data_IF_358926136874
#
_entry.id   IF_358926136874
#
_cell.length_a   1.000
_cell.length_b   1.000
_cell.length_c   1.000
_cell.angle_alpha   90.00
_cell.angle_beta   90.00
_cell.angle_gamma   90.00
#
_symmetry.space_group_name_H-M   'P 1'
#
loop_
_entity.id
_entity.type
_entity.pdbx_description
1 polymer ?
#
# COMPACT_ATOMS: atom_id res chain seq x y z
N UNK A 1 -2.64 -8.68 0.65
CA UNK A 1 -4.37 -8.43 1.27
C UNK A 1 -5.04 -9.44 1.51
N UNK A 2 -5.33 -8.92 3.09
CA UNK A 2 -5.97 -9.81 3.77
C UNK A 2 -7.46 -9.60 3.92
N UNK A 3 -8.01 -8.51 3.27
CA UNK A 3 -9.45 -8.24 3.45
C UNK A 3 -9.90 -8.19 5.49
N UNK A 4 -9.24 -7.57 5.76
CA UNK A 4 -9.26 -7.75 7.19
C UNK A 4 -10.33 -6.35 7.72
N UNK A 5 -11.34 -6.39 6.72
CA UNK A 5 -12.28 -5.40 6.66
C UNK A 5 -13.17 -5.45 8.03
N UNK A 6 -13.87 -6.27 7.64
CA UNK A 6 -15.00 -6.62 8.52
C UNK A 6 -15.23 -8.12 9.23
N UNK A 7 -14.90 -8.65 9.90
CA UNK A 7 -15.04 -9.91 10.68
C UNK A 7 -16.25 -10.50 10.69
N UNK A 8 -17.33 -10.09 10.89
CA UNK A 8 -18.75 -10.74 11.14
C UNK A 8 -19.98 -9.86 10.51
N UNK A 9 -19.84 -8.61 9.60
CA UNK A 9 -20.97 -8.61 9.48
C UNK A 9 -21.03 -8.63 7.92
N UNK A 10 -19.58 -8.74 7.10
CA UNK A 10 -19.73 -8.50 5.70
C UNK A 10 -19.45 -10.07 5.15
N UNK A 11 -18.50 -11.12 5.78
CA UNK A 11 -18.51 -12.90 5.99
C UNK A 11 -18.60 -13.24 6.71
N UNK A 12 -19.45 -14.58 7.49
CA UNK A 12 -19.72 -15.39 8.22
C UNK A 12 -17.88 -15.87 9.01
N UNK A 13 -17.53 -15.88 10.17
CA UNK A 13 -16.41 -16.24 10.69
C UNK A 13 -15.80 -17.86 10.14
N UNK A 14 -16.77 -18.45 9.56
CA UNK A 14 -16.13 -20.06 8.60
C UNK A 14 -15.75 -19.47 7.60
N UNK A 15 -16.08 -18.60 6.68
CA UNK A 15 -15.67 -18.28 5.62
C UNK A 15 -14.65 -17.63 5.41
N UNK A 16 -14.48 -16.62 6.64
CA UNK A 16 -13.80 -15.54 6.60
C UNK A 16 -12.88 -15.72 8.26
N UNK A 17 -12.32 -16.37 8.69
CA UNK A 17 -11.77 -16.85 10.01
C UNK A 17 -10.41 -15.89 9.93
N UNK A 18 -10.39 -14.74 11.13
CA UNK A 18 -9.25 -14.25 11.12
C UNK A 18 -8.03 -14.90 11.87
N UNK A 19 -8.45 -16.05 12.72
CA UNK A 19 -7.37 -16.41 13.21
C UNK A 19 -6.56 -17.38 12.12
N UNK A 20 -7.09 -18.23 11.17
CA UNK A 20 -6.15 -18.36 10.45
C UNK A 20 -5.99 -17.59 9.68
N UNK A 21 -6.50 -15.99 9.77
CA UNK A 21 -5.75 -15.22 8.39
C UNK A 21 -4.01 -14.70 9.07
N UNK A 22 -4.22 -14.87 10.42
CA UNK A 22 -3.16 -14.36 11.06
C UNK A 22 -2.42 -15.62 10.94
N UNK A 23 -2.46 -16.72 11.50
CA UNK A 23 -1.63 -17.50 11.00
C UNK A 23 -0.92 -17.62 9.52
N UNK A 24 -1.67 -17.53 8.53
CA UNK A 24 -1.41 -17.32 7.09
C UNK A 24 -0.38 -15.71 6.66
N UNK A 25 -0.94 -14.61 6.86
CA UNK A 25 0.06 -13.54 7.38
C UNK A 25 1.21 -14.03 8.14
N UNK A 26 1.58 -14.67 9.68
CA UNK A 26 2.73 -14.71 10.41
C UNK A 26 3.58 -15.97 9.50
N UNK A 27 2.97 -16.44 8.72
CA UNK A 27 3.81 -17.99 7.75
C UNK A 27 4.62 -17.02 6.90
N UNK A 28 3.91 -16.40 6.09
CA UNK A 28 4.36 -15.10 4.91
C UNK A 28 5.27 -14.42 5.17
N UNK A 29 5.28 -13.79 6.15
CA UNK A 29 6.14 -12.87 6.74
C UNK A 29 7.12 -13.12 7.65
N UNK A 30 7.07 -14.65 7.90
CA UNK A 30 8.47 -15.02 8.47
C UNK A 30 9.30 -16.09 7.32
N UNK A 31 8.61 -15.94 6.14
CA UNK A 31 8.95 -16.82 4.68
C UNK A 31 9.92 -15.56 4.25
N UNK A 32 9.28 -14.40 4.13
CA UNK A 32 9.64 -13.32 3.49
C UNK A 32 10.79 -12.15 4.19
N UNK A 33 10.37 -12.20 5.11
CA UNK A 33 11.34 -11.04 6.47
C UNK A 33 11.22 -9.75 6.17
N UNK A 34 10.62 -9.10 5.52
CA UNK A 34 10.36 -8.09 5.13
C UNK A 34 10.56 -7.02 5.99
N UNK A 35 11.03 -5.72 6.30
CA UNK A 35 11.39 -4.74 7.30
C UNK A 35 9.78 -3.64 7.65
N UNK A 36 9.37 -3.57 6.24
CA UNK A 36 8.05 -2.61 5.70
C UNK A 36 6.87 -3.26 5.39
N UNK A 37 5.47 -3.81 6.20
CA UNK A 37 4.59 -4.08 5.48
C UNK A 37 3.37 -3.48 5.31
N UNK A 38 2.68 -3.35 4.70
CA UNK A 38 1.84 -2.53 3.44
C UNK A 38 0.03 -3.45 3.83
N UNK A 39 -0.72 -3.26 4.40
CA UNK A 39 -2.10 -4.32 4.22
C UNK A 39 -2.95 -3.12 3.87
N UNK A 40 -3.67 -3.24 3.10
CA UNK A 40 -4.91 -2.82 2.68
C UNK A 40 -6.03 -3.52 2.92
N UNK A 41 -7.53 -2.73 2.87
CA UNK A 41 -8.68 -3.41 3.24
C UNK A 41 -8.59 -3.77 4.57
N UNK A 42 -8.14 -3.15 5.89
CA UNK A 42 -7.95 -2.86 7.28
C UNK A 42 -9.75 -2.57 7.38
N UNK A 43 -10.21 -2.81 8.54
CA UNK A 43 -11.51 -2.36 9.03
C UNK A 43 -11.38 -0.71 9.24
N UNK A 44 -12.09 0.23 8.42
CA UNK A 44 -11.38 1.65 8.84
C UNK A 44 -12.08 2.10 10.15
N UNK A 45 -13.19 1.67 10.33
CA UNK A 45 -14.13 2.06 11.39
C UNK A 45 -13.35 2.00 12.81
N UNK A 46 -12.53 0.81 12.89
CA UNK A 46 -11.97 0.63 14.19
C UNK A 46 -10.64 0.12 14.25
N UNK A 47 -9.41 0.76 14.89
CA UNK A 47 -8.13 0.98 15.04
C UNK A 47 -7.84 -0.76 15.65
N UNK A 48 -8.99 -1.26 15.98
CA UNK A 48 -8.42 -2.70 16.94
C UNK A 48 -8.19 -3.87 15.78
N UNK A 49 -8.38 -3.50 14.60
CA UNK A 49 -7.96 -4.94 13.35
C UNK A 49 -6.60 -4.65 13.22
N UNK A 50 -5.40 -3.15 12.91
CA UNK A 50 -4.89 -2.99 13.20
C UNK A 50 -3.80 -3.52 14.51
N UNK A 51 -4.30 -3.48 15.99
CA UNK A 51 -3.48 -4.10 16.77
C UNK A 51 -3.99 -5.21 16.87
N UNK A 52 -4.58 -5.69 16.08
CA UNK A 52 -4.68 -7.44 16.01
C UNK A 52 -3.85 -7.58 15.44
N UNK A 53 -3.43 -7.38 14.33
CA UNK A 53 -2.53 -7.86 12.76
C UNK A 53 -1.25 -7.43 14.09
N UNK A 54 -1.28 -7.07 14.54
CA UNK A 54 0.41 -6.49 15.40
C UNK A 54 0.20 -7.67 16.29
N UNK A 55 -0.61 -7.67 17.13
CA UNK A 55 -0.41 -8.87 18.35
C UNK A 55 -0.83 -10.18 18.23
N UNK A 56 -1.19 -10.52 16.91
CA UNK A 56 -1.79 -11.85 16.78
C UNK A 56 -1.33 -12.44 15.67
N UNK A 57 -0.46 -12.07 14.65
CA UNK A 57 0.20 -12.43 13.25
C UNK A 57 1.37 -12.04 13.27
N UNK A 58 2.41 -10.43 13.98
CA UNK A 58 3.55 -10.44 13.95
C UNK A 58 4.20 -10.12 15.26
N UNK A 59 3.58 -9.77 16.07
CA UNK A 59 4.13 -9.98 17.73
C UNK A 59 4.14 -11.56 18.41
N UNK A 60 4.18 -12.69 17.61
CA UNK A 60 4.15 -13.78 18.49
C UNK A 60 5.40 -14.52 18.69
N UNK A 61 4.98 -15.70 19.62
CA UNK A 61 5.87 -16.47 19.58
C UNK A 61 7.24 -16.05 20.13
N UNK A 62 7.38 -14.87 20.76
CA UNK A 62 8.47 -13.82 21.44
C UNK A 62 9.11 -12.88 20.45
N UNK A 63 8.36 -12.70 18.80
CA UNK A 63 8.30 -12.00 18.12
C UNK A 63 8.31 -10.47 19.19
N UNK A 64 9.33 -9.31 18.69
CA UNK A 64 8.64 -8.00 19.45
C UNK A 64 9.21 -6.58 18.96
N UNK A 65 9.82 -7.38 17.67
CA UNK A 65 10.54 -6.42 16.17
C UNK A 65 9.42 -5.14 15.88
N UNK A 66 8.06 -5.75 15.56
CA UNK A 66 7.22 -5.20 14.67
C UNK A 66 6.62 -4.23 15.66
N UNK A 67 6.57 -3.10 14.99
CA UNK A 67 5.77 -1.91 15.40
C UNK A 67 4.44 -1.40 14.11
N UNK A 68 3.52 -0.54 14.70
CA UNK A 68 2.48 0.02 13.49
C UNK A 68 2.50 1.74 13.54
N UNK A 69 2.07 2.35 12.47
CA UNK A 69 1.95 3.94 12.29
C UNK A 69 0.67 3.72 13.09
N UNK A 70 0.32 5.14 12.86
CA UNK A 70 -1.22 5.53 13.63
C UNK A 70 -2.02 5.32 12.35
N UNK A 71 -3.39 5.66 12.72
CA UNK A 71 -4.75 4.62 12.05
C UNK A 71 -5.20 6.02 11.23
N UNK A 72 -5.03 6.43 10.01
CA UNK A 72 -5.68 7.20 9.55
C UNK A 72 -7.14 7.06 8.66
N UNK A 73 -8.06 7.84 8.86
CA UNK A 73 -9.57 7.87 7.46
C UNK A 73 -9.71 8.73 7.71
N UNK A 74 -10.61 8.81 6.89
CA UNK A 74 -11.83 10.01 6.22
C UNK A 74 -13.19 9.44 6.50
N UNK A 75 -13.59 8.68 7.25
CA UNK A 75 -14.86 7.84 7.61
C UNK A 75 -15.22 6.70 6.50
N UNK A 76 -13.87 6.31 5.66
CA UNK A 76 -13.92 5.27 4.98
C UNK A 76 -14.19 3.79 5.56
N UNK A 77 -15.03 2.89 5.05
CA UNK A 77 -15.31 1.44 5.92
C UNK A 77 -13.99 0.71 5.88
N UNK A 78 -13.00 1.13 4.91
CA UNK A 78 -11.54 0.22 4.89
C UNK A 78 -10.27 1.41 4.94
N UNK A 79 -9.61 1.11 5.54
CA UNK A 79 -8.13 1.76 5.81
C UNK A 79 -6.60 0.82 5.14
N UNK A 80 -5.77 1.54 5.25
CA UNK A 80 -4.18 1.38 5.18
C UNK A 80 -4.15 0.47 6.47
N UNK A 81 -3.17 -0.71 6.67
CA UNK A 81 -2.25 -0.69 8.06
C UNK A 81 -0.83 -0.73 7.54
N UNK A 82 -0.06 -0.02 8.14
CA UNK A 82 1.57 -0.16 7.94
C UNK A 82 2.56 -0.39 9.03
N UNK A 83 3.15 -1.67 8.74
CA UNK A 83 3.96 -2.22 10.22
C UNK A 83 5.60 -2.34 9.86
N UNK A 84 6.14 -2.29 10.59
CA UNK A 84 7.69 -2.06 9.98
C UNK A 84 8.67 -2.44 11.00
N UNK A 85 9.63 -3.05 11.23
CA UNK A 85 10.80 -3.88 11.98
C UNK A 85 11.67 -2.64 12.65
N UNK A 86 10.98 -2.05 14.03
CA UNK A 86 11.76 -1.10 14.92
C UNK A 86 13.22 -1.23 15.03
N UNK A 87 13.75 -2.15 14.81
CA UNK A 87 15.01 -2.82 14.57
C UNK A 87 16.08 -2.13 14.02
N UNK A 88 15.19 -1.84 12.38
CA UNK A 88 15.49 -1.33 11.21
C UNK A 88 14.90 -0.25 10.92
N UNK A 89 14.39 -0.05 10.91
CA UNK A 89 13.59 1.54 10.40
C UNK A 89 13.34 2.36 11.79
N UNK A 90 13.38 3.50 11.80
CA UNK A 90 12.53 4.30 12.63
C UNK A 90 11.69 5.34 12.33
N UNK A 91 10.41 5.36 12.89
CA UNK A 91 9.23 6.28 12.54
C UNK A 91 9.61 7.60 12.70
N UNK A 92 9.83 8.54 11.88
CA UNK A 92 10.34 9.95 12.28
C UNK A 92 8.79 10.91 12.07
N UNK A 93 8.12 10.66 11.05
CA UNK A 93 6.66 11.68 11.73
C UNK A 93 5.61 10.54 10.38
N UNK A 94 4.20 10.89 10.54
CA UNK A 94 3.17 10.40 10.01
C UNK A 94 2.06 11.59 9.47
N UNK A 95 1.61 11.44 8.44
CA UNK A 95 0.49 12.18 8.46
C UNK A 95 -0.64 11.57 7.12
N UNK A 96 -1.46 12.30 6.68
CA UNK A 96 -2.52 11.89 5.46
C UNK A 96 -2.47 12.25 4.57
N UNK A 97 -3.16 12.25 3.01
CA UNK A 97 -3.43 12.67 2.32
C UNK A 97 -5.01 12.31 2.22
N UNK A 98 -5.74 13.63 2.43
CA UNK A 98 -7.27 12.81 2.69
C UNK A 98 -8.26 14.19 1.54
N UNK A 99 -7.68 15.05 0.66
CA UNK A 99 -8.03 15.61 0.09
C UNK A 99 -7.77 15.82 -1.68
N UNK A 100 -8.16 16.11 -2.80
CA UNK A 100 -8.02 16.33 -3.52
C UNK A 100 -7.74 17.97 -4.24
N UNK A 101 -7.21 18.29 -5.23
CA UNK A 101 -6.82 19.35 -5.97
C UNK A 101 -7.77 20.39 -5.79
N UNK A 102 -8.59 19.75 -5.50
CA UNK A 102 -10.12 20.83 -5.43
C UNK A 102 -10.37 20.75 -3.80
N UNK A 103 -10.28 20.27 -2.79
CA UNK A 103 -10.40 20.43 -1.36
C UNK A 103 -11.66 19.79 -1.35
N UNK A 104 -11.80 18.44 -2.03
CA UNK A 104 -12.53 17.43 -1.66
C UNK A 104 -11.82 16.42 -0.93
N UNK A 105 -12.46 15.50 -0.56
CA UNK A 105 -12.67 14.04 -0.11
C UNK A 105 -12.14 13.20 -0.82
N UNK A 106 -10.77 12.86 -0.77
CA UNK A 106 -10.86 11.10 -1.47
C UNK A 106 -11.50 10.49 -0.77
N UNK A 107 -11.67 9.61 -1.75
CA UNK A 107 -12.58 7.99 -1.19
C UNK A 107 -12.22 7.15 -0.03
N UNK A 108 -10.41 7.18 -0.20
CA UNK A 108 -9.60 7.26 0.77
C UNK A 108 -8.35 7.86 1.18
N UNK A 109 -8.07 7.73 2.16
CA UNK A 109 -6.45 8.51 2.79
C UNK A 109 -5.46 7.75 1.79
N UNK A 110 -4.55 8.60 1.53
CA UNK A 110 -3.31 8.05 1.36
C UNK A 110 -2.41 8.29 2.66
N UNK A 111 -1.69 7.09 3.51
CA UNK A 111 -0.89 7.88 4.56
C UNK A 111 0.32 7.52 4.03
N UNK A 112 1.13 8.59 4.60
CA UNK A 112 2.18 9.18 4.14
C UNK A 112 3.28 9.03 5.25
N UNK A 113 4.29 8.28 5.21
CA UNK A 113 4.88 7.51 6.52
C UNK A 113 6.65 8.05 6.76
N UNK A 114 7.35 9.46 7.29
CA UNK A 114 8.61 9.45 7.29
C UNK A 114 9.34 8.37 7.74
N UNK A 115 9.87 7.75 7.55
CA UNK A 115 10.76 6.72 7.61
C UNK A 115 12.34 7.18 8.11
N UNK A 116 13.38 6.44 8.53
CA UNK A 116 14.76 6.96 8.41
C UNK A 116 15.37 5.08 8.86
N UNK A 117 16.36 5.08 8.16
CA UNK A 117 16.90 3.80 8.43
C UNK A 117 17.79 3.81 10.07
N UNK A 118 17.86 2.35 10.45
CA UNK A 118 18.96 2.10 11.90
C UNK A 118 19.86 1.71 11.51
N UNK A 119 21.09 2.18 11.08
CA UNK A 119 22.02 1.50 11.60
C UNK A 119 23.06 1.27 12.62
N UNK A 120 23.77 0.85 12.45
CA UNK A 120 24.78 0.69 13.74
C UNK A 120 25.55 2.37 13.88
N UNK A 121 25.94 2.94 13.18
CA UNK A 121 26.49 4.40 13.45
C UNK A 121 25.61 5.64 13.30
N UNK A 122 24.00 5.19 13.54
CA UNK A 122 23.17 6.12 13.51
C UNK A 122 23.42 7.08 15.29
N UNK A 123 23.37 8.37 14.57
CA UNK A 123 24.22 9.61 15.72
C UNK A 123 25.63 9.54 15.75
N UNK A 124 26.37 9.30 15.30
CA UNK A 124 27.65 9.24 14.63
C UNK A 124 28.34 9.84 13.63
N UNK A 125 26.93 9.44 12.30
CA UNK A 125 27.44 9.88 11.36
C UNK A 125 26.60 11.03 10.81
N UNK A 126 26.31 11.58 10.44
CA UNK A 126 25.51 12.66 9.79
C UNK A 126 24.89 12.24 8.68
N UNK A 127 24.71 11.27 8.00
CA UNK A 127 24.17 10.50 6.40
C UNK A 127 23.45 9.69 7.24
N UNK A 128 22.44 10.03 7.58
CA UNK A 128 20.91 9.01 8.06
C UNK A 128 20.26 9.27 6.73
N UNK A 129 19.52 7.93 6.26
CA UNK A 129 18.62 7.67 5.26
C UNK A 129 17.39 7.77 5.70
N UNK A 130 16.81 8.66 5.21
CA UNK A 130 15.72 9.19 5.38
C UNK A 130 14.69 8.28 4.08
N UNK A 131 13.72 7.95 4.07
CA UNK A 131 12.77 7.67 2.71
C UNK A 131 11.13 8.24 3.64
N UNK A 132 10.44 8.25 2.30
CA UNK A 132 8.72 8.31 3.02
C UNK A 132 8.15 7.90 1.72
N UNK A 133 7.51 7.03 3.02
CA UNK A 133 6.49 5.92 2.06
C UNK A 133 4.92 6.65 1.66
N UNK A 134 3.87 6.36 0.55
CA UNK A 134 3.04 6.83 0.18
C UNK A 134 1.94 5.06 -0.07
N UNK A 135 1.39 4.74 1.29
CA UNK A 135 0.28 3.89 1.21
C UNK A 135 -0.64 3.80 0.96
N UNK A 136 -1.62 3.43 -0.30
CA UNK A 136 -2.74 3.73 -0.64
C UNK A 136 -3.52 2.90 -1.01
N UNK A 137 -4.72 2.67 -0.88
CA UNK A 137 -6.20 1.56 -1.71
C UNK A 137 -6.75 2.48 -2.03
N UNK A 138 -6.42 2.56 -3.64
CA UNK A 138 -7.30 3.28 -4.59
C UNK A 138 -8.37 2.95 -4.96
N UNK A 139 -9.59 3.96 -5.93
CA UNK A 139 -10.89 3.11 -5.78
C UNK A 139 -10.77 2.13 -7.15
N UNK A 140 -11.37 1.30 -6.40
CA UNK A 140 -12.50 0.14 -7.52
C UNK A 140 -12.78 0.14 -8.19
N UNK A 141 -12.69 -0.61 -9.23
CA UNK A 141 -14.13 -0.52 -10.41
C UNK A 141 -13.22 0.40 -11.28
N UNK A 142 -14.57 0.08 -12.65
CA UNK A 142 -13.93 0.48 -14.18
C UNK A 142 -14.70 1.68 -14.83
N UNK A 143 -15.27 2.32 -13.96
CA UNK A 143 -16.32 3.29 -14.33
C UNK A 143 -15.51 4.46 -14.86
N UNK A 144 -16.32 5.21 -15.86
CA UNK A 144 -15.24 6.56 -15.91
C UNK A 144 -15.18 7.56 -14.34
N UNK A 145 -16.15 6.90 -13.55
CA UNK A 145 -16.04 7.86 -12.80
C UNK A 145 -15.06 7.44 -11.51
N UNK A 146 -14.59 5.84 -11.07
CA UNK A 146 -13.67 5.21 -10.40
C UNK A 146 -12.37 5.76 -10.70
N UNK A 147 -11.82 5.36 -12.32
CA UNK A 147 -11.22 6.08 -13.06
C UNK A 147 -10.39 7.55 -12.81
N UNK A 148 -11.56 8.42 -12.52
CA UNK A 148 -11.50 9.76 -12.09
C UNK A 148 -11.41 10.14 -10.69
N UNK A 149 -11.34 9.41 -9.61
CA UNK A 149 -11.02 9.15 -8.66
C UNK A 149 -9.35 8.67 -8.04
N UNK A 150 -8.81 7.79 -8.80
CA UNK A 150 -7.92 7.43 -8.86
C UNK A 150 -6.61 8.62 -9.51
N UNK A 151 -7.40 9.18 -10.67
CA UNK A 151 -6.49 10.15 -11.06
C UNK A 151 -6.26 11.53 -9.86
N UNK A 152 -7.51 11.98 -9.29
CA UNK A 152 -7.56 12.97 -8.33
C UNK A 152 -6.40 12.44 -7.26
N UNK A 153 -6.39 11.38 -6.82
CA UNK A 153 -5.51 10.92 -6.18
C UNK A 153 -3.81 10.94 -5.79
N UNK A 154 -3.92 10.33 -7.40
CA UNK A 154 -3.01 10.21 -7.94
C UNK A 154 -2.05 11.77 -8.23
N UNK A 155 -3.01 12.49 -8.48
CA UNK A 155 -1.99 13.84 -8.59
C UNK A 155 -2.33 14.79 -7.31
N UNK A 156 -3.15 14.71 -6.11
CA UNK A 156 -2.54 15.14 -5.08
C UNK A 156 -1.51 14.43 -4.51
N UNK A 157 -1.45 12.94 -4.75
CA UNK A 157 0.18 12.68 -4.20
C UNK A 157 1.46 13.39 -4.76
N UNK A 158 1.35 13.47 -6.58
CA UNK A 158 2.36 14.46 -7.04
C UNK A 158 2.16 15.67 -6.24
N UNK A 159 1.26 16.52 -6.17
CA UNK A 159 1.48 17.68 -5.78
C UNK A 159 1.97 17.89 -4.19
N UNK A 160 1.58 16.77 -3.81
CA UNK A 160 2.49 16.80 -2.18
C UNK A 160 3.87 16.47 -1.94
N UNK A 161 4.09 15.46 -2.95
CA UNK A 161 5.82 15.29 -3.60
C UNK A 161 6.23 16.80 -3.64
N UNK A 162 5.85 17.71 -4.50
CA UNK A 162 6.11 18.85 -5.42
C UNK A 162 5.91 19.91 -4.53
N UNK A 163 5.40 19.62 -3.63
CA UNK A 163 5.19 21.11 -2.41
C UNK A 163 6.24 20.92 -1.16
N UNK A 164 6.71 19.63 -0.92
CA UNK A 164 7.60 19.34 0.14
C UNK A 164 8.72 19.28 -0.33
N UNK A 165 9.58 19.88 -0.71
CA UNK A 165 11.28 19.95 -0.78
C UNK A 165 11.94 18.96 -0.15
N UNK A 166 11.73 18.65 0.89
CA UNK A 166 12.34 17.28 1.86
C UNK A 166 12.56 15.96 1.62
N UNK A 167 11.69 15.74 0.62
CA UNK A 167 10.96 14.36 0.30
C UNK A 167 12.38 13.91 -0.89
N UNK A 168 13.09 13.63 -0.22
CA UNK A 168 14.60 12.79 -1.46
C UNK A 168 14.26 11.50 -2.22
N UNK A 169 13.97 10.75 -1.00
CA UNK A 169 13.98 8.73 -1.20
C UNK A 169 12.08 8.74 -1.10
N UNK A 170 11.53 8.39 -2.21
CA UNK A 170 10.17 7.91 -1.77
C UNK A 170 9.53 6.60 -2.49
N UNK A 171 8.84 5.69 -2.14
CA UNK A 171 8.07 4.91 -2.70
C UNK A 171 6.40 5.03 -2.56
N UNK A 172 5.82 4.61 -3.41
CA UNK A 172 4.49 4.44 -3.24
C UNK A 172 4.70 3.09 -3.40
N UNK A 173 3.47 2.21 -2.16
CA UNK A 173 2.97 0.80 -2.16
C UNK A 173 1.57 0.46 -2.05
N UNK A 174 0.94 -0.32 -2.35
CA UNK A 174 -0.79 -0.93 -2.25
C UNK A 174 -1.54 -1.15 -3.51
N UNK A 175 -2.87 -1.43 -2.88
CA UNK A 175 -3.54 -1.67 -4.49
C UNK A 175 -4.29 -0.45 -4.71
N UNK A 176 -3.56 -0.08 -5.99
CA UNK A 176 -3.99 1.41 -6.77
C UNK A 176 -4.88 0.89 -8.12
N UNK A 177 -5.42 -0.37 -7.79
CA UNK A 177 -6.68 -0.83 -8.37
C UNK A 177 -6.58 -0.46 -10.04
N UNK A 178 -5.70 0.01 -10.35
CA UNK A 178 -4.98 0.08 -12.17
C UNK A 178 -5.07 -1.16 -12.73
N UNK A 179 -5.77 -0.70 -13.78
CA UNK A 179 -5.91 -2.07 -15.32
C UNK A 179 -4.67 -2.11 -16.46
N UNK A 180 -4.50 -0.84 -16.40
CA UNK A 180 -3.37 -0.55 -17.43
C UNK A 180 -2.90 0.73 -17.10
N UNK A 181 -1.45 0.25 -17.96
CA UNK A 181 -0.31 1.68 -17.48
C UNK A 181 -0.98 2.78 -18.59
N UNK A 182 -1.48 3.06 -19.21
CA UNK A 182 -2.37 4.45 -20.30
C UNK A 182 -3.17 4.71 -18.80
N UNK A 183 -4.14 4.38 -17.85
CA UNK A 183 -4.37 4.60 -17.25
C UNK A 183 -3.75 6.30 -16.28
N UNK A 184 -4.92 7.28 -16.43
CA UNK A 184 -4.64 8.83 -16.23
C UNK A 184 -3.95 8.62 -14.63
N UNK A 185 -4.25 8.35 -14.33
CA UNK A 185 -3.89 7.51 -12.51
C UNK A 185 -2.05 7.28 -12.54
N UNK A 186 -2.11 6.21 -13.46
CA UNK A 186 -0.73 5.43 -13.14
C UNK A 186 0.27 6.52 -13.83
N UNK A 187 -0.51 7.43 -14.97
CA UNK A 187 0.57 8.29 -16.14
C UNK A 187 0.87 9.95 -15.10
N UNK A 188 0.06 10.28 -14.38
CA UNK A 188 0.40 11.14 -13.33
C UNK A 188 1.85 10.88 -12.16
N UNK A 189 1.59 9.53 -11.79
CA UNK A 189 3.03 8.88 -11.23
C UNK A 189 4.06 8.70 -11.94
N UNK A 190 3.96 8.28 -13.04
CA UNK A 190 5.35 7.60 -13.64
C UNK A 190 5.65 9.24 -14.82
N UNK A 191 4.76 10.19 -15.04
CA UNK A 191 4.87 11.34 -16.50
C UNK A 191 4.36 12.39 -15.87
N UNK A 192 4.87 12.58 -14.52
CA UNK A 192 4.05 14.03 -14.08
C UNK A 192 5.37 14.91 -15.19
N UNK A 193 4.52 16.47 -14.87
CA UNK A 193 4.95 17.31 -15.66
C UNK A 193 6.28 18.34 -15.01
N UNK A 194 7.07 17.80 -13.76
CA UNK A 194 8.00 18.05 -12.98
C UNK A 194 8.85 16.60 -12.75
N UNK A 195 9.30 16.47 -14.10
CA UNK A 195 10.20 14.81 -14.58
C UNK A 195 10.92 14.31 -13.07
N UNK A 196 11.40 15.40 -12.30
CA UNK A 196 12.57 14.75 -11.39
C UNK A 196 11.66 14.33 -10.24
N UNK A 197 10.50 14.40 -10.20
CA UNK A 197 9.77 13.90 -9.11
C UNK A 197 8.82 12.95 -9.68
N UNK A 198 9.10 12.04 -10.79
CA UNK A 198 8.43 10.99 -11.27
C UNK A 198 8.62 9.85 -10.53
N UNK A 199 8.08 8.69 -10.09
CA UNK A 199 7.94 7.24 -10.04
C UNK A 199 8.59 6.60 -11.60
N UNK A 200 9.04 5.44 -10.99
CA UNK A 200 9.98 4.69 -11.58
C UNK A 200 9.21 3.24 -11.34
N UNK A 201 8.59 2.50 -12.33
CA UNK A 201 8.05 1.76 -12.26
C UNK A 201 9.13 0.17 -12.48
N UNK A 202 9.78 -0.78 -11.61
CA UNK A 202 10.56 -1.32 -11.42
C UNK A 202 10.29 -2.98 -12.54
N UNK A 203 9.07 -2.97 -12.58
CA UNK A 203 8.33 -4.18 -13.91
C UNK A 203 8.65 -3.62 -14.97
N UNK A 204 8.75 -2.31 -15.58
CA UNK A 204 9.32 -1.87 -16.56
C UNK A 204 7.98 -2.33 -17.87
N UNK A 205 7.19 -2.97 -18.03
CA UNK A 205 6.25 -3.84 -18.71
C UNK A 205 4.88 -2.90 -18.26
N UNK A 206 4.91 -1.53 -19.28
CA UNK A 206 3.37 -0.91 -19.35
C UNK A 206 2.69 -1.99 -20.51
N UNK A 207 1.44 -1.95 -20.29
CA UNK A 207 0.31 -2.35 -20.99
C UNK A 207 -1.01 -2.50 -20.24
N UNK A 208 -1.76 -3.47 -20.94
CA UNK A 208 -3.75 -3.90 -20.52
C UNK A 208 -3.08 -5.03 -19.42
N UNK A 209 -2.89 -4.71 -18.40
CA UNK A 209 -2.72 -5.92 -16.97
C UNK A 209 -3.81 -6.84 -17.08
N UNK A 210 -5.43 -6.45 -17.31
CA UNK A 210 -6.29 -7.22 -16.68
C UNK A 210 -7.14 -8.12 -17.82
N UNK A 211 -6.88 -9.29 -17.18
CA UNK A 211 -7.59 -10.54 -17.82
C UNK A 211 -6.55 -10.68 -18.92
N UNK A 212 -4.99 -10.43 -18.46
CA UNK A 212 -4.22 -10.32 -19.84
C UNK A 212 -2.96 -11.50 -19.68
N UNK A 213 -3.02 -12.73 -19.71
CA UNK A 213 -2.49 -13.74 -19.73
C UNK A 213 -0.83 -13.39 -20.34
N UNK A 214 -0.52 -12.41 -21.21
CA UNK A 214 0.70 -11.61 -21.59
C UNK A 214 1.80 -11.15 -20.28
N UNK A 215 0.99 -10.76 -19.23
CA UNK A 215 1.25 -10.30 -17.93
C UNK A 215 0.99 -11.14 -16.52
N UNK A 216 0.93 -12.49 -17.13
CA UNK A 216 0.23 -13.36 -15.92
C UNK A 216 1.65 -13.16 -14.59
N UNK A 217 2.54 -12.93 -15.12
CA UNK A 217 3.63 -13.20 -14.25
C UNK A 217 4.04 -11.46 -13.32
N UNK A 218 2.53 -10.66 -13.82
CA UNK A 218 2.90 -9.40 -12.64
C UNK A 218 1.19 -9.49 -12.13
N UNK A 219 0.57 -10.73 -11.67
CA UNK A 219 -0.80 -10.89 -11.52
C UNK A 219 -0.41 -10.73 -9.50
N UNK A 220 -1.24 -9.85 -9.51
CA UNK A 220 -1.18 -10.28 -8.03
C UNK A 220 -2.64 -9.74 -6.66
N UNK A 221 -3.53 -9.49 -7.32
CA UNK A 221 -4.58 -9.47 -7.01
C UNK A 221 -5.28 -10.43 -6.25
N UNK A 222 -4.81 -11.47 -6.08
CA UNK A 222 -5.53 -12.73 -5.69
C UNK A 222 -4.53 -13.87 -5.24
N UNK A 223 -4.47 -15.00 -4.47
CA UNK A 223 -4.22 -16.18 -4.47
C UNK A 223 -5.08 -17.29 -4.84
N UNK A 224 -5.74 -16.70 -6.03
CA UNK A 224 -6.35 -17.83 -7.06
C UNK A 224 -6.49 -17.74 -7.93
N UNK A 225 -6.57 -18.87 -9.21
CA UNK A 225 -6.44 -18.45 -9.99
C UNK A 225 -7.40 -18.37 -10.75
N UNK A 226 -8.32 -19.00 -10.49
CA UNK A 226 -10.04 -18.50 -11.32
C UNK A 226 -10.65 -17.73 -10.56
N UNK A 227 -11.73 -17.12 -11.46
CA UNK A 227 -13.45 -16.68 -10.22
C UNK A 227 -14.10 -17.40 -9.61
N UNK A 228 -14.66 -17.41 -8.63
CA UNK A 228 -15.10 -17.33 -7.64
C UNK A 228 -16.56 -17.58 -7.30
N UNK A 229 -17.72 -18.21 -7.28
CA UNK A 229 -18.88 -17.62 -6.51
C UNK A 229 -19.34 -18.39 -5.37
N UNK A 230 -18.65 -18.26 -4.26
CA UNK A 230 -19.01 -18.91 -3.35
C UNK A 230 -19.04 -17.44 -2.05
N UNK A 231 -19.90 -16.74 -2.52
CA UNK A 231 -20.68 -15.63 -1.55
C UNK A 231 -19.71 -14.65 -1.02
N UNK A 232 -18.56 -14.86 -0.26
CA UNK A 232 -17.83 -13.93 0.49
C UNK A 232 -17.01 -13.10 -0.26
N UNK A 233 -16.16 -13.90 -1.05
CA UNK A 233 -15.28 -14.05 -1.86
C UNK A 233 -15.47 -14.48 -3.45
N UNK A 234 -16.65 -14.28 -4.04
CA UNK A 234 -17.17 -14.05 -4.83
C UNK A 234 -16.58 -13.29 -5.72
N UNK A 235 -15.89 -13.74 -7.04
CA UNK A 235 -15.34 -12.95 -8.09
C UNK A 235 -13.93 -12.98 -7.93
N UNK A 236 -13.55 -12.04 -8.52
CA UNK A 236 -11.84 -12.50 -8.80
C UNK A 236 -11.38 -14.09 -9.14
N UNK A 237 -9.94 -13.35 -9.12
CA UNK A 237 -8.69 -14.88 -9.72
C UNK A 237 -7.40 -13.93 -9.95
N UNK A 238 -6.46 -14.62 -10.41
CA UNK A 238 -5.30 -14.24 -10.70
C UNK A 238 -5.19 -13.60 -12.12
N UNK A 239 -5.84 -12.27 -12.27
CA UNK A 239 -5.94 -12.11 -13.71
C UNK A 239 -5.86 -10.31 -13.58
N UNK A 240 -5.06 -9.46 -12.46
CA UNK A 240 -5.12 -8.52 -12.68
C UNK A 240 -3.87 -8.10 -11.93
N UNK A 241 -2.83 -6.69 -12.53
CA UNK A 241 -1.82 -6.40 -10.94
C UNK A 241 -2.69 -5.13 -10.65
N UNK A 242 -3.29 -5.61 -9.26
CA UNK A 242 -3.79 -4.20 -8.86
C UNK A 242 -2.52 -3.52 -7.64
N UNK A 243 -1.59 -4.41 -6.78
CA UNK A 243 -0.53 -3.89 -5.90
C UNK A 243 0.20 -3.85 -6.92
N UNK A 244 0.78 -2.42 -6.71
CA UNK A 244 2.26 -1.96 -7.36
C UNK A 244 3.02 -1.30 -5.88
N UNK A 245 4.54 -1.32 -6.65
CA UNK A 245 5.49 -0.84 -5.59
C UNK A 245 6.25 0.00 -7.20
N UNK A 246 6.59 1.46 -6.67
CA UNK A 246 6.86 2.54 -7.20
C UNK A 246 7.98 3.11 -6.68
N UNK A 247 8.92 3.42 -7.48
CA UNK A 247 10.17 4.30 -6.60
C UNK A 247 10.25 5.16 -7.04
N UNK A 248 10.69 6.54 -6.57
CA UNK A 248 11.72 7.93 -7.30
C UNK A 248 13.15 6.84 -7.78
N UNK A 249 13.32 7.69 -8.68
CA UNK A 249 14.38 7.90 -9.72
C UNK A 249 16.09 7.18 -8.78
N UNK A 250 16.24 7.88 -7.49
CA UNK A 250 17.15 7.98 -7.09
C UNK A 250 17.66 6.64 -6.05
N UNK A 251 16.40 5.74 -5.64
CA UNK A 251 15.97 4.60 -4.80
C UNK A 251 16.42 3.58 -5.83
N UNK A 252 15.96 3.63 -7.21
CA UNK A 252 16.02 3.02 -8.85
C UNK A 252 17.42 2.72 -8.64
N UNK A 253 18.05 3.81 -9.01
CA UNK A 253 19.54 3.46 -9.13
C UNK A 253 20.85 3.21 -8.09
N UNK A 254 19.62 3.71 -7.08
CA UNK A 254 20.47 3.15 -5.66
C UNK A 254 21.84 4.29 -5.00
N UNK A 255 21.41 5.34 -5.37
CA UNK A 255 22.05 6.68 -5.05
C UNK A 255 21.23 7.48 -3.81
N UNK A 256 20.49 6.78 -3.01
CA UNK A 256 19.79 6.62 -1.42
C UNK A 256 20.77 6.36 -0.38
#
# INVERSE_FOLDING_TARGET
>A
LLNYRNFTSWCPSSSNNPISKEGYLNEIVNHIEPHLLVCNEINGNNSSAHSRILNHALNINGETRWEKTDFFTNGSSIANGIYYDKNVLGLKSQESISKDLSNQNLVRVIDVCHFFYKDSLLGQNPDTIFFTLFAGHLKAGSSSSDISQRDKATKAIMSFINSNSGIDNYLIAGDLNMKKSQELGFQNLINYSVSSINFYDPENQPGNWNNNYNFKDLHNQSTRDGATNNGCFSGGGLDDRFNHWLFNNDINQGLS
#
